data_IF_759627687746
#
_entry.id   IF_759627687746
#
_cell.length_a   1.000
_cell.length_b   1.000
_cell.length_c   1.000
_cell.angle_alpha   90.00
_cell.angle_beta   90.00
_cell.angle_gamma   90.00
#
_symmetry.space_group_name_H-M   'P 1'
#
loop_
_entity.id
_entity.type
_entity.pdbx_description
1 polymer ?
#
# COMPACT_ATOMS: atom_id res chain seq x y z
N UNK A 1 12.80 -0.47 -1.86
CA UNK A 1 11.43 -1.44 -2.31
C UNK A 1 10.38 -1.16 -2.07
N UNK A 2 9.65 -1.28 -1.05
CA UNK A 2 8.20 -0.49 -0.30
C UNK A 2 7.79 0.59 -0.17
N UNK A 3 9.14 1.61 -0.23
CA UNK A 3 8.52 2.63 -0.91
C UNK A 3 9.94 2.57 -2.35
N UNK A 4 8.62 2.64 -3.31
CA UNK A 4 9.43 2.82 -4.75
C UNK A 4 10.10 4.31 -5.35
N UNK A 5 9.63 4.31 -6.59
CA UNK A 5 9.80 5.63 -7.57
C UNK A 5 9.01 6.72 -7.36
N UNK A 6 9.37 7.55 -7.53
CA UNK A 6 8.24 9.06 -7.51
C UNK A 6 7.02 8.66 -8.14
N UNK A 7 6.02 9.49 -8.07
CA UNK A 7 4.89 9.55 -9.28
C UNK A 7 5.10 9.69 -10.50
N UNK A 8 4.09 9.41 -11.51
CA UNK A 8 4.04 9.53 -12.47
C UNK A 8 5.33 8.76 -12.94
N UNK A 9 6.40 7.85 -12.48
CA UNK A 9 7.60 7.16 -12.86
C UNK A 9 7.29 5.57 -13.23
N UNK A 10 7.93 4.88 -13.94
CA UNK A 10 7.99 3.44 -14.21
C UNK A 10 8.02 2.94 -13.23
N UNK A 11 8.64 3.25 -12.01
CA UNK A 11 8.47 2.01 -10.71
C UNK A 11 7.15 1.43 -10.14
N UNK A 12 6.85 0.51 -9.78
CA UNK A 12 5.45 0.17 -8.89
C UNK A 12 5.77 0.44 -7.60
N UNK A 13 4.78 -0.23 -6.60
CA UNK A 13 4.94 0.12 -4.62
C UNK A 13 4.32 1.13 -4.48
N UNK A 14 4.60 1.85 -3.31
CA UNK A 14 3.92 3.14 -2.45
C UNK A 14 5.42 3.67 -2.81
N UNK A 15 4.71 5.19 -4.44
CA UNK A 15 5.25 6.35 -4.67
C UNK A 15 5.91 7.18 -3.36
N UNK A 16 7.52 7.66 -3.40
CA UNK A 16 7.88 8.80 -2.84
C UNK A 16 6.81 9.56 -2.00
N UNK A 17 6.34 10.29 -2.85
CA UNK A 17 5.16 11.11 -2.70
C UNK A 17 4.25 10.93 -1.71
N UNK A 18 3.44 9.67 -1.69
CA UNK A 18 2.61 9.21 -0.60
C UNK A 18 2.92 8.81 0.54
N UNK A 19 4.24 8.29 0.65
CA UNK A 19 5.26 8.50 1.58
C UNK A 19 5.32 10.01 2.67
N UNK A 20 5.87 10.74 1.79
CA UNK A 20 6.04 12.19 2.02
C UNK A 20 4.84 12.78 2.36
N UNK A 21 3.68 12.73 1.44
CA UNK A 21 2.56 13.32 2.50
C UNK A 21 2.21 13.16 3.75
N UNK A 22 2.50 11.56 4.04
CA UNK A 22 2.14 11.12 5.12
C UNK A 22 2.77 11.50 6.51
N UNK A 23 4.39 11.54 6.29
CA UNK A 23 5.32 12.16 7.27
C UNK A 23 4.87 13.15 7.10
N UNK A 24 4.65 14.51 6.37
CA UNK A 24 4.72 15.70 6.49
C UNK A 24 3.55 16.05 7.38
N UNK A 25 2.48 15.31 7.27
CA UNK A 25 1.26 15.46 7.55
C UNK A 25 1.36 15.36 9.52
N UNK A 26 2.12 13.94 9.45
CA UNK A 26 2.37 13.85 10.79
C UNK A 26 3.42 14.73 11.55
N UNK A 27 4.57 15.09 10.86
CA UNK A 27 5.27 15.96 11.66
C UNK A 27 4.66 17.44 11.81
N UNK A 28 3.67 17.91 10.52
CA UNK A 28 2.89 19.40 10.80
C UNK A 28 1.74 19.25 12.24
N UNK A 29 1.19 17.77 12.34
CA UNK A 29 0.68 17.32 13.22
C UNK A 29 0.96 17.53 14.47
N UNK A 30 2.28 16.69 14.72
CA UNK A 30 2.91 17.20 16.23
C UNK A 30 3.24 18.31 16.34
N UNK A 31 3.48 19.41 15.81
CA UNK A 31 3.63 20.58 15.47
C UNK A 31 2.92 21.80 16.18
N UNK A 32 1.47 21.21 16.01
CA UNK A 32 0.16 21.66 16.18
C UNK A 32 0.04 22.94 15.29
N UNK A 33 0.47 22.45 14.05
CA UNK A 33 0.04 23.63 12.68
C UNK A 33 -1.20 23.02 12.41
N UNK A 34 -2.41 23.93 12.02
CA UNK A 34 -3.60 23.86 12.10
C UNK A 34 -3.58 23.35 10.22
N UNK A 35 -2.50 23.71 9.48
CA UNK A 35 -3.15 23.32 7.94
C UNK A 35 -1.70 22.30 7.62
N UNK A 36 -1.82 21.32 7.13
CA UNK A 36 -0.63 20.06 6.36
C UNK A 36 0.13 21.36 5.47
N UNK A 37 1.14 22.08 5.48
CA UNK A 37 2.13 22.86 4.38
C UNK A 37 3.63 21.98 3.84
N UNK A 38 3.40 22.54 3.24
CA UNK A 38 4.93 21.78 2.52
C UNK A 38 5.37 22.70 1.54
N UNK A 39 6.93 23.39 1.46
CA UNK A 39 7.56 24.59 1.01
C UNK A 39 6.63 25.87 0.54
N UNK A 40 5.56 26.38 1.14
CA UNK A 40 4.59 27.34 1.40
C UNK A 40 3.45 27.15 0.53
N UNK A 41 2.85 25.55 0.57
CA UNK A 41 2.30 25.53 -0.17
C UNK A 41 1.42 24.02 0.68
N UNK A 42 0.12 24.35 1.10
CA UNK A 42 -1.16 23.49 1.92
C UNK A 42 -1.21 22.63 0.71
N UNK A 43 -1.33 21.21 1.61
CA UNK A 43 -1.81 20.00 1.23
C UNK A 43 -3.47 19.86 1.58
N UNK A 44 -4.33 19.16 0.53
CA UNK A 44 -5.79 18.86 0.93
C UNK A 44 -5.70 17.25 2.37
N UNK A 45 -6.84 17.88 3.12
CA UNK A 45 -7.12 16.82 3.41
C UNK A 45 -7.47 15.43 2.75
N UNK A 46 -7.59 15.59 1.88
CA UNK A 46 -8.59 14.76 0.65
C UNK A 46 -6.89 13.84 0.31
N UNK A 47 -5.92 14.30 0.05
CA UNK A 47 -4.38 13.94 -0.74
C UNK A 47 -3.71 13.12 0.53
N UNK A 48 -4.30 13.48 1.85
CA UNK A 48 -3.59 12.66 3.13
C UNK A 48 -4.40 11.55 3.27
N UNK A 49 -5.57 11.49 3.07
CA UNK A 49 -6.33 10.83 3.52
C UNK A 49 -6.48 9.60 2.24
N UNK A 50 -6.53 9.74 0.82
CA UNK A 50 -5.60 8.63 -0.16
C UNK A 50 -4.68 8.15 -0.10
N UNK A 51 -3.86 8.89 0.41
CA UNK A 51 -2.10 8.63 0.67
C UNK A 51 -2.35 7.74 1.81
N UNK A 52 -2.88 7.79 2.68
CA UNK A 52 -3.45 6.79 4.17
C UNK A 52 -3.68 5.34 3.39
N UNK A 53 -4.96 6.01 2.55
CA UNK A 53 -5.81 4.83 1.58
C UNK A 53 -4.69 3.91 1.29
N UNK A 54 -3.73 4.14 0.41
CA UNK A 54 -2.90 3.20 -0.20
C UNK A 54 -1.81 2.80 0.42
N UNK A 55 -1.36 3.19 1.67
CA UNK A 55 -0.34 2.75 2.23
C UNK A 55 -1.24 1.74 2.83
N UNK A 56 -2.56 1.58 3.34
CA UNK A 56 -2.94 0.85 4.33
C UNK A 56 -3.52 -0.84 3.07
N UNK A 57 -4.00 -0.34 2.10
CA UNK A 57 -4.26 -1.04 1.36
C UNK A 57 -2.97 -1.65 1.12
N UNK A 58 -1.99 -1.49 0.76
CA UNK A 58 -0.62 -2.08 0.31
C UNK A 58 -0.04 -3.15 1.40
N UNK A 59 -0.20 -2.20 2.75
CA UNK A 59 0.23 -3.43 4.00
C UNK A 59 -0.61 -4.80 3.88
N UNK A 60 -2.19 -4.66 4.02
CA UNK A 60 -2.58 -5.47 4.08
C UNK A 60 -2.56 -6.49 3.13
N UNK A 61 -2.99 -6.26 1.38
CA UNK A 61 -2.36 -7.33 0.64
C UNK A 61 -0.95 -8.10 1.14
N UNK A 62 -0.22 -7.13 1.23
CA UNK A 62 1.64 -8.14 1.39
C UNK A 62 1.35 -8.60 2.79
N UNK A 63 0.88 -8.38 3.84
CA UNK A 63 0.25 -9.09 5.01
C UNK A 63 -0.26 -10.28 4.57
N UNK A 64 -1.44 -10.27 3.88
CA UNK A 64 -2.08 -11.74 3.38
C UNK A 64 -1.87 -12.49 2.44
N UNK A 65 -0.91 -12.06 1.52
CA UNK A 65 -0.03 -12.66 0.61
C UNK A 65 0.91 -13.44 1.94
N UNK A 66 1.93 -12.43 1.99
CA UNK A 66 3.32 -13.17 2.45
C UNK A 66 2.33 -14.38 3.57
N UNK A 67 1.27 -13.79 4.48
CA UNK A 67 0.84 -15.19 5.40
C UNK A 67 0.34 -16.41 4.51
N UNK A 68 -0.73 -16.33 3.42
CA UNK A 68 -0.87 -17.60 2.71
C UNK A 68 0.84 -18.15 1.82
N UNK A 69 1.52 -17.48 2.04
CA UNK A 69 2.62 -17.96 0.72
C UNK A 69 3.57 -18.82 2.41
N UNK A 70 3.63 -18.13 3.29
CA UNK A 70 4.51 -18.96 4.78
C UNK A 70 3.99 -20.52 4.66
N UNK A 71 2.47 -20.66 4.33
CA UNK A 71 1.55 -22.06 4.41
C UNK A 71 1.87 -22.45 3.17
N UNK A 72 1.71 -21.89 2.13
CA UNK A 72 1.89 -23.17 0.67
C UNK A 72 3.47 -23.32 0.35
N UNK A 73 3.97 -22.52 1.00
CA UNK A 73 5.90 -22.41 0.78
C UNK A 73 6.60 -23.03 1.82
N UNK A 74 5.99 -23.59 3.25
CA UNK A 74 6.48 -24.63 4.38
C UNK A 74 7.65 -25.51 3.86
N UNK A 75 7.36 -26.07 3.11
CA UNK A 75 8.15 -27.19 2.48
C UNK A 75 9.52 -27.15 1.60
N UNK A 76 9.50 -25.76 1.61
CA UNK A 76 11.18 -25.37 0.62
C UNK A 76 12.38 -24.81 1.85
N UNK A 77 12.10 -24.54 3.29
CA UNK A 77 12.52 -24.59 3.75
C UNK A 77 13.38 -23.01 3.74
N UNK A 78 12.70 -22.19 3.07
CA UNK A 78 12.61 -20.57 3.29
C UNK A 78 12.34 -19.85 5.09
N UNK A 79 12.66 -18.88 5.79
CA UNK A 79 11.86 -18.49 6.52
C UNK A 79 11.09 -17.12 5.97
N UNK A 80 10.26 -16.72 7.24
CA UNK A 80 9.39 -15.84 7.14
C UNK A 80 9.84 -14.80 6.66
N UNK A 81 10.98 -13.93 6.91
CA UNK A 81 11.59 -12.75 6.44
C UNK A 81 12.31 -13.11 5.04
N UNK A 82 12.55 -14.29 4.18
CA UNK A 82 12.32 -14.72 2.69
C UNK A 82 11.34 -14.29 2.06
N UNK A 83 10.22 -14.74 2.54
CA UNK A 83 9.21 -14.70 1.92
C UNK A 83 8.32 -13.64 2.16
N UNK A 84 8.72 -12.62 2.82
CA UNK A 84 8.18 -11.29 3.15
C UNK A 84 9.02 -10.71 1.93
N UNK A 85 10.34 -10.88 2.53
CA UNK A 85 11.17 -10.13 1.36
C UNK A 85 10.74 -10.33 -0.29
N UNK A 86 10.74 -11.37 -0.65
CA UNK A 86 9.82 -11.83 -2.45
C UNK A 86 8.26 -10.90 -2.33
N UNK A 87 7.74 -10.75 -1.27
CA UNK A 87 6.02 -10.73 -1.23
C UNK A 87 6.38 -9.00 -1.20
N UNK A 88 7.28 -8.17 -0.86
CA UNK A 88 7.43 -6.67 -0.83
C UNK A 88 8.24 -6.62 -2.29
N UNK A 89 9.17 -7.42 -2.79
CA UNK A 89 9.94 -7.23 -3.84
C UNK A 89 9.42 -6.89 -5.40
N UNK A 90 7.83 -8.27 -5.11
CA UNK A 90 7.26 -8.32 -5.96
C UNK A 90 6.11 -7.09 -5.92
N UNK A 91 5.23 -6.89 -4.80
CA UNK A 91 4.66 -5.69 -5.02
C UNK A 91 4.80 -4.55 -5.23
N UNK A 92 6.14 -4.02 -5.23
CA UNK A 92 7.17 -3.34 -5.81
C UNK A 92 7.52 -3.06 -6.73
N UNK A 93 7.52 -4.28 -7.45
CA UNK A 93 8.12 -4.38 -9.16
C UNK A 93 9.45 -4.29 -8.83
N UNK A 94 10.16 -4.52 -7.93
CA UNK A 94 11.60 -4.17 -8.00
C UNK A 94 12.29 -5.56 -8.55
N UNK A 95 12.34 -6.67 -8.57
CA UNK A 95 12.78 -8.25 -9.32
C UNK A 95 14.01 -8.28 -8.90
N UNK A 96 14.15 -8.15 -7.50
CA UNK A 96 15.28 -8.99 -6.67
C UNK A 96 14.62 -9.60 -5.70
N UNK A 97 15.82 -10.65 -5.46
CA UNK A 97 15.19 -12.11 -4.83
C UNK A 97 16.14 -12.92 -4.29
N UNK A 98 15.50 -13.29 -3.26
CA UNK A 98 16.48 -13.94 -1.90
C UNK A 98 16.38 -15.92 -2.59
N UNK A 99 16.25 -15.71 -3.43
CA UNK A 99 16.20 -17.62 -3.91
C UNK A 99 14.75 -17.89 -4.19
N UNK A 100 13.78 -17.82 -3.44
CA UNK A 100 12.19 -18.30 -3.57
C UNK A 100 11.71 -18.60 -4.78
N UNK A 101 12.24 -17.52 -5.47
CA UNK A 101 11.41 -17.12 -6.88
C UNK A 101 11.40 -17.94 -7.86
N UNK A 102 12.78 -19.16 -8.21
CA UNK A 102 12.88 -20.53 -8.94
C UNK A 102 12.02 -21.22 -8.12
N UNK A 103 11.52 -21.78 -6.67
CA UNK A 103 11.00 -23.06 -6.26
C UNK A 103 10.02 -22.43 -5.64
N UNK A 104 9.25 -21.91 -6.53
CA UNK A 104 7.68 -21.36 -6.12
C UNK A 104 6.65 -22.24 -6.49
N UNK A 105 5.71 -22.63 -5.83
CA UNK A 105 4.78 -23.64 -6.00
C UNK A 105 3.72 -23.15 -6.98
N UNK A 106 3.11 -23.86 -7.53
CA UNK A 106 2.35 -23.58 -8.51
C UNK A 106 1.29 -22.28 -7.99
N UNK A 107 1.01 -22.32 -7.09
CA UNK A 107 0.20 -21.27 -6.17
C UNK A 107 0.64 -20.44 -5.77
N UNK A 108 2.01 -20.64 -5.37
CA UNK A 108 2.76 -18.80 -5.09
C UNK A 108 2.82 -18.36 -6.22
N UNK A 109 3.56 -19.24 -7.50
CA UNK A 109 3.56 -18.01 -8.53
C UNK A 109 2.20 -17.69 -8.65
N UNK A 110 1.24 -17.88 -8.73
CA UNK A 110 -0.13 -17.37 -9.31
C UNK A 110 -0.26 -16.14 -8.23
N UNK A 111 -0.01 -16.42 -6.84
CA UNK A 111 0.07 -15.29 -5.52
C UNK A 111 0.49 -13.99 -5.99
N UNK A 112 2.26 -14.13 -6.26
CA UNK A 112 3.36 -13.14 -6.88
C UNK A 112 2.93 -12.28 -8.29
N UNK A 113 2.40 -13.13 -8.90
CA UNK A 113 2.11 -12.56 -10.21
C UNK A 113 0.72 -11.67 -9.78
N UNK A 114 -0.12 -11.55 -9.47
CA UNK A 114 -0.90 -11.09 -8.72
C UNK A 114 -0.69 -9.96 -7.88
N UNK A 115 0.19 -10.24 -7.41
CA UNK A 115 0.67 -9.21 -6.75
C UNK A 115 1.78 -8.26 -7.57
N UNK A 116 2.74 -8.61 -8.28
CA UNK A 116 3.28 -8.19 -9.09
C UNK A 116 2.46 -6.94 -9.72
N UNK A 117 1.48 -7.56 -10.57
CA UNK A 117 0.21 -6.56 -11.11
C UNK A 117 -0.34 -5.79 -10.21
N UNK A 118 -0.84 -6.03 -9.31
CA UNK A 118 -1.49 -4.84 -8.17
C UNK A 118 -0.90 -4.02 -8.02
N UNK A 119 0.86 -4.42 -7.98
CA UNK A 119 1.37 -3.47 -7.49
C UNK A 119 1.75 -2.42 -8.62
N UNK A 120 1.81 -2.52 -9.73
CA UNK A 120 2.05 -1.88 -10.80
C UNK A 120 0.67 -1.23 -11.25
N UNK A 121 0.08 -1.59 -11.42
CA UNK A 121 -1.28 -0.73 -11.51
C UNK A 121 -1.30 0.27 -10.29
N UNK A 122 -1.61 0.16 -9.35
CA UNK A 122 -1.81 0.82 -7.98
C UNK A 122 -3.10 -0.14 -7.39
N UNK A 123 -2.91 0.22 -5.91
CA UNK A 123 -3.68 -0.28 -4.90
C UNK A 123 -4.67 0.08 -4.85
N UNK A 124 -5.16 1.55 -5.14
CA UNK A 124 -6.05 2.13 -5.61
C UNK A 124 -6.63 2.30 -6.23
N UNK A 125 -5.95 1.87 -7.58
CA UNK A 125 -7.14 1.53 -8.54
C UNK A 125 -7.68 0.63 -8.88
N UNK A 126 -6.93 -0.08 -8.48
CA UNK A 126 -7.47 -1.63 -8.25
C UNK A 126 -9.03 -1.44 -7.40
N UNK A 127 -8.58 -0.90 -5.98
CA UNK A 127 -9.72 -0.91 -5.37
C UNK A 127 -10.98 0.20 -5.78
N UNK A 128 -10.58 1.17 -6.35
CA UNK A 128 -11.50 1.64 -7.27
C UNK A 128 -12.21 0.33 -8.30
N UNK A 129 -11.67 -0.20 -8.71
CA UNK A 129 -11.74 -1.03 -10.09
C UNK A 129 -13.39 -2.07 -9.58
N UNK A 130 -12.72 -2.37 -8.39
CA UNK A 130 -13.84 -2.83 -7.74
C UNK A 130 -15.24 -2.75 -6.87
N UNK A 131 -14.82 -1.42 -6.93
CA UNK A 131 -15.81 -0.77 -6.03
C UNK A 131 -16.95 -0.32 -6.71
N UNK A 132 -18.01 -0.82 -6.55
CA UNK A 132 -19.15 -0.22 -7.82
C UNK A 132 -19.76 1.06 -7.41
N UNK A 133 -19.89 1.98 -8.11
CA UNK A 133 -19.72 3.47 -7.71
C UNK A 133 -21.02 3.43 -6.86
N UNK A 134 -21.31 3.65 -6.12
CA UNK A 134 -22.75 4.25 -5.41
C UNK A 134 -23.17 5.39 -5.60
N UNK A 135 -23.92 5.74 -6.14
CA UNK A 135 -24.15 7.11 -7.04
C UNK A 135 -25.12 7.73 -5.82
N UNK A 136 -25.61 7.15 -4.79
CA UNK A 136 -26.35 7.88 -3.96
C UNK A 136 -25.47 8.69 -2.62
N UNK A 137 -24.11 8.25 -2.49
CA UNK A 137 -23.59 9.87 -1.71
C UNK A 137 -23.54 10.49 -1.40
N UNK A 138 -24.23 11.15 -1.14
CA UNK A 138 -24.73 12.74 -0.64
C UNK A 138 -25.41 13.65 -0.16
N UNK A 139 -27.16 13.34 -0.77
CA UNK A 139 -27.99 13.82 0.19
C UNK A 139 -28.59 14.45 0.86
N UNK A 140 -28.00 13.80 2.06
CA UNK A 140 -27.79 14.31 3.32
C UNK A 140 -27.00 13.86 4.20
N UNK A 141 -26.50 14.17 5.73
CA UNK A 141 -25.43 14.27 6.48
C UNK A 141 -25.76 13.94 7.85
N UNK A 142 -24.99 12.91 7.86
CA UNK A 142 -25.05 12.63 9.64
C UNK A 142 -24.57 13.33 10.69
N UNK A 143 -25.14 13.37 11.74
CA UNK A 143 -24.81 14.20 12.95
C UNK A 143 -22.90 13.62 13.10
N UNK A 144 -22.40 14.76 13.44
CA UNK A 144 -20.97 14.28 13.93
C UNK A 144 -21.12 13.26 15.11
N UNK A 145 -20.58 12.39 15.22
CA UNK A 145 -20.25 11.25 16.24
C UNK A 145 -18.93 11.55 17.33
N UNK A 146 -18.69 11.85 18.37
CA UNK A 146 -17.81 11.95 19.03
C UNK A 146 -17.08 10.77 19.71
N UNK A 147 -16.17 10.16 18.95
CA UNK A 147 -15.45 8.87 18.94
C UNK A 147 -14.04 9.11 19.84
N UNK A 148 -13.49 8.10 21.09
CA UNK A 148 -12.36 8.93 21.44
C UNK A 148 -11.62 8.02 20.94
N UNK A 149 -10.21 8.91 20.59
CA UNK A 149 -9.33 7.99 19.38
C UNK A 149 -7.99 8.23 20.76
N UNK A 150 -7.15 7.56 20.57
CA UNK A 150 -6.58 7.44 21.69
C UNK A 150 -4.97 7.80 21.18
#
# INVERSE_FOLDING_TARGET
MFIGGSSASTAGGIKTTTAGVIFIAMFNYVRGKRDIEVFEKRITLQMVMKSVAIISIAVSIISFVTFILTITEAKTGYDFLDILYETISAFSTVGLTRGLTPELSNIGKVLLSLVMYIGRVGPLTIAFAFMKGNKNIGNYMYPEGKIIIG
#
